data_IF_446656015856
#
_entry.id   IF_446656015856
#
_cell.length_a   1.000
_cell.length_b   1.000
_cell.length_c   1.000
_cell.angle_alpha   90.00
_cell.angle_beta   90.00
_cell.angle_gamma   90.00
#
_symmetry.space_group_name_H-M   'P 1'
#
loop_
_entity.id
_entity.type
_entity.pdbx_description
1 polymer ?
#
# COMPACT_ATOMS: atom_id res chain seq x y z
N UNK A 1 8.16 1.01 -18.42
CA UNK A 1 7.63 0.42 -17.81
C UNK A 1 8.06 1.06 -15.65
N UNK A 2 8.87 2.31 -15.67
CA UNK A 2 9.24 3.00 -14.66
C UNK A 2 8.93 4.03 -13.99
N UNK A 3 7.55 4.40 -15.09
CA UNK A 3 6.74 5.71 -14.42
C UNK A 3 6.29 5.91 -12.94
N UNK A 4 5.71 4.37 -12.55
CA UNK A 4 4.71 4.73 -11.48
C UNK A 4 5.94 4.44 -10.43
N UNK A 5 6.73 3.62 -10.28
CA UNK A 5 7.68 3.03 -9.21
C UNK A 5 8.53 4.88 -9.18
N UNK A 6 8.85 5.36 -9.93
CA UNK A 6 9.20 7.13 -9.30
C UNK A 6 8.42 8.18 -8.99
N UNK A 7 7.03 8.02 -8.83
CA UNK A 7 5.93 8.77 -8.34
C UNK A 7 5.98 8.61 -7.37
N UNK A 8 5.49 9.55 -6.24
CA UNK A 8 4.35 9.08 -5.09
C UNK A 8 3.15 8.59 -5.14
N UNK A 9 3.05 7.58 -4.48
CA UNK A 9 1.58 7.11 -4.49
C UNK A 9 0.98 7.86 -3.50
N UNK A 10 -0.64 7.98 -3.50
CA UNK A 10 -1.55 8.47 -3.10
C UNK A 10 -1.78 7.71 -1.84
N UNK A 11 -1.77 7.60 -0.43
CA UNK A 11 -2.31 7.04 0.72
C UNK A 11 -3.64 7.51 1.11
N UNK A 12 -4.26 6.25 1.05
CA UNK A 12 -5.52 6.76 1.76
C UNK A 12 -6.40 5.39 2.97
N UNK A 13 -6.87 6.19 3.56
CA UNK A 13 -7.56 5.49 4.99
C UNK A 13 -9.44 4.36 4.64
N UNK A 14 -8.83 3.52 4.86
CA UNK A 14 -10.17 3.00 4.77
C UNK A 14 -11.11 2.78 5.98
N UNK A 15 -12.28 3.67 5.76
CA UNK A 15 -13.44 3.43 6.66
C UNK A 15 -14.21 2.47 7.06
N UNK A 16 -14.24 1.61 8.08
CA UNK A 16 -15.64 0.17 8.06
C UNK A 16 -16.77 0.61 8.00
N UNK A 17 -16.95 2.03 8.57
CA UNK A 17 -18.55 1.85 8.35
C UNK A 17 -19.15 2.59 7.46
N UNK A 18 -18.94 3.21 6.16
CA UNK A 18 -19.42 3.68 5.05
C UNK A 18 -18.77 3.37 3.86
N UNK A 19 -19.48 2.78 2.82
CA UNK A 19 -19.71 2.29 1.52
C UNK A 19 -18.60 3.19 0.74
N UNK A 20 -17.27 3.71 1.96
CA UNK A 20 -15.82 4.37 0.64
C UNK A 20 -16.18 5.79 1.23
N UNK A 21 -15.92 6.23 2.19
CA UNK A 21 -14.68 7.52 2.84
C UNK A 21 -13.65 7.47 2.98
N UNK A 22 -12.85 7.72 1.87
CA UNK A 22 -11.63 7.94 1.69
C UNK A 22 -11.21 8.87 2.33
N UNK A 23 -10.18 8.59 3.71
CA UNK A 23 -9.37 9.93 3.82
C UNK A 23 -8.01 9.90 3.76
N UNK A 24 -7.49 10.99 2.50
CA UNK A 24 -6.50 11.23 2.17
C UNK A 24 -5.45 11.55 3.26
N UNK A 25 -3.86 10.88 2.70
CA UNK A 25 -2.81 10.74 4.02
C UNK A 25 -1.62 11.14 2.87
N UNK A 26 -0.42 11.35 3.25
CA UNK A 26 0.82 11.81 2.93
C UNK A 26 0.74 10.59 1.46
N UNK A 27 1.68 11.31 0.51
CA UNK A 27 2.21 10.64 -0.66
C UNK A 27 3.62 10.01 -0.43
N UNK A 28 3.27 8.61 -0.98
CA UNK A 28 4.70 7.78 -0.35
C UNK A 28 4.78 7.46 -1.52
N UNK A 29 6.97 8.40 -2.00
CA UNK A 29 7.94 7.60 -3.06
C UNK A 29 8.02 6.11 -2.94
N UNK A 30 7.78 5.60 -3.69
CA UNK A 30 7.88 3.85 -3.86
C UNK A 30 9.05 3.55 -4.77
N UNK A 31 10.54 3.48 -4.03
CA UNK A 31 12.08 3.13 -5.21
C UNK A 31 11.68 1.60 -5.45
N UNK A 32 12.40 1.54 -6.36
CA UNK A 32 11.85 -0.22 -7.14
C UNK A 32 12.79 -1.07 -5.80
N UNK A 33 13.42 -0.65 -5.37
CA UNK A 33 14.53 -1.70 -4.06
C UNK A 33 13.57 -2.09 -3.17
N UNK A 34 12.23 -1.01 -2.45
CA UNK A 34 11.18 -1.57 -1.52
C UNK A 34 10.34 -2.81 -2.12
N UNK A 35 10.42 -3.06 -3.27
CA UNK A 35 9.55 -3.82 -3.97
C UNK A 35 10.47 -5.99 -4.05
N UNK A 36 11.56 -5.27 -4.15
CA UNK A 36 12.46 -6.58 -4.24
C UNK A 36 11.85 -8.05 -3.44
N UNK A 37 11.22 -7.97 -2.06
CA UNK A 37 10.40 -9.18 -1.59
C UNK A 37 9.32 -8.18 -0.66
N UNK A 38 8.28 -9.25 -0.68
CA UNK A 38 6.97 -8.86 0.52
C UNK A 38 7.65 -8.39 1.61
N UNK A 39 9.00 -8.94 2.38
CA UNK A 39 9.13 -8.06 3.58
C UNK A 39 9.98 -7.45 3.39
N UNK A 40 10.45 -6.91 2.47
CA UNK A 40 11.44 -5.42 2.05
C UNK A 40 9.95 -4.44 1.88
N UNK A 41 8.94 -4.82 1.33
CA UNK A 41 8.11 -4.11 0.93
C UNK A 41 6.93 -3.55 2.37
N UNK A 42 7.15 -4.45 3.25
CA UNK A 42 6.62 -4.21 4.25
C UNK A 42 7.03 -4.00 5.56
N UNK A 43 8.58 -3.89 5.66
CA UNK A 43 9.22 -2.97 6.27
C UNK A 43 9.08 -1.59 6.07
N UNK A 44 9.11 -1.28 4.91
CA UNK A 44 9.16 0.06 3.83
C UNK A 44 7.93 0.56 4.73
N UNK A 45 6.59 -0.13 4.89
CA UNK A 45 4.84 0.36 5.34
C UNK A 45 5.36 0.72 6.27
N UNK A 46 5.81 -0.14 7.41
CA UNK A 46 5.84 -0.28 9.03
C UNK A 46 7.02 1.18 8.94
N UNK A 47 7.61 1.51 8.24
CA UNK A 47 8.78 2.77 8.77
C UNK A 47 7.89 3.27 8.48
N UNK A 48 7.23 3.63 7.59
CA UNK A 48 6.64 5.05 6.89
C UNK A 48 4.93 5.20 7.43
N UNK A 49 4.41 4.09 8.29
CA UNK A 49 3.35 4.35 8.95
C UNK A 49 3.56 4.24 10.86
N UNK A 50 4.39 4.37 11.29
CA UNK A 50 4.89 4.36 12.77
C UNK A 50 3.96 5.08 13.29
N UNK A 51 3.35 6.27 12.88
CA UNK A 51 2.76 7.00 13.98
C UNK A 51 1.21 7.43 13.27
N UNK A 52 1.01 6.13 12.56
CA UNK A 52 -0.63 5.88 11.80
C UNK A 52 -1.54 5.53 12.97
N UNK A 53 -2.71 5.33 12.82
CA UNK A 53 -3.72 5.12 13.47
C UNK A 53 -3.59 3.70 13.27
N UNK A 54 -4.30 1.90 13.72
CA UNK A 54 -4.83 1.11 13.92
C UNK A 54 -5.86 1.14 12.51
N UNK A 55 -5.74 0.43 10.85
CA UNK A 55 -6.66 0.71 10.52
C UNK A 55 -6.19 -0.55 9.32
N UNK A 56 -7.04 -0.49 8.22
CA UNK A 56 -7.09 -0.18 6.68
C UNK A 56 -6.43 0.89 5.82
N UNK A 57 -5.71 0.57 5.19
CA UNK A 57 -4.83 1.63 3.94
C UNK A 57 -4.76 1.31 2.67
N UNK A 58 -5.39 1.99 1.84
CA UNK A 58 -4.57 1.41 0.88
C UNK A 58 -4.02 2.32 -0.05
N UNK A 59 -2.91 2.36 -1.08
CA UNK A 59 -2.01 2.87 -1.78
C UNK A 59 -2.77 2.93 -3.25
N UNK A 60 -2.93 4.67 -3.56
CA UNK A 60 -3.54 4.22 -5.02
C UNK A 60 -2.23 4.98 -5.85
N UNK A 61 -1.84 4.71 -7.34
CA UNK A 61 -1.37 5.42 -8.33
C UNK A 61 -2.16 5.85 -9.15
N UNK A 62 -1.27 6.64 -10.11
CA UNK A 62 -2.12 7.44 -11.17
C UNK A 62 -2.65 6.20 -12.43
N UNK A 63 -2.22 4.81 -12.49
CA UNK A 63 -3.10 3.99 -13.18
C UNK A 63 -3.89 2.88 -12.29
N UNK A 64 -4.06 2.90 -10.80
CA UNK A 64 -5.34 2.76 -10.36
C UNK A 64 -4.50 1.55 -9.05
N UNK A 65 -5.42 0.90 -8.84
CA UNK A 65 -4.86 0.62 -6.70
C UNK A 65 -3.95 -0.51 -7.01
N UNK A 66 -2.72 0.34 -6.02
CA UNK A 66 -1.41 -0.43 -6.12
C UNK A 66 -1.09 -1.43 -4.92
N UNK A 67 -1.64 -0.98 -3.75
CA UNK A 67 -1.39 -2.23 -2.42
C UNK A 67 -2.22 -1.73 -1.75
N UNK A 68 -2.45 -2.63 -1.04
CA UNK A 68 -3.40 -2.09 0.29
C UNK A 68 -3.03 -3.11 1.20
N UNK A 69 -3.10 -2.78 2.50
CA UNK A 69 -2.31 -3.64 3.95
C UNK A 69 -3.27 -2.60 5.14
N UNK A 70 -3.36 -4.05 6.36
CA UNK A 70 -3.83 -3.48 7.24
C UNK A 70 -2.85 -3.32 8.02
N UNK A 71 -3.01 -2.20 8.94
CA UNK A 71 -2.17 -1.69 10.16
C UNK A 71 -2.39 -2.31 11.30
N UNK A 72 -2.12 -3.49 12.49
CA UNK A 72 -2.45 -3.54 13.44
C UNK A 72 -1.33 -2.93 14.70
N UNK A 73 -2.32 -2.90 16.29
CA UNK A 73 -1.77 -2.01 17.11
C UNK A 73 -0.54 -2.10 17.25
N UNK A 74 0.26 -3.12 16.83
CA UNK A 74 1.60 -3.70 17.12
C UNK A 74 2.92 -3.06 16.15
N UNK A 75 2.37 -2.19 15.19
CA UNK A 75 2.89 -1.48 14.23
C UNK A 75 3.24 -2.52 13.13
N UNK A 76 2.07 -3.71 13.20
CA UNK A 76 2.72 -4.81 12.51
C UNK A 76 1.97 -4.38 10.84
N UNK A 77 2.58 -5.26 9.52
CA UNK A 77 1.67 -4.54 8.52
C UNK A 77 1.23 -5.92 8.09
N UNK A 78 0.17 -5.92 7.24
CA UNK A 78 -0.41 -7.06 6.98
C UNK A 78 -1.22 -6.89 5.19
N UNK A 79 0.02 -6.75 4.28
CA UNK A 79 -0.61 -6.61 2.97
C UNK A 79 -1.49 -7.98 2.32
N UNK A 80 -2.60 -7.09 1.63
CA UNK A 80 -3.84 -7.71 0.77
C UNK A 80 -3.26 -8.21 -0.42
N UNK A 81 -3.50 -9.33 -0.86
CA UNK A 81 -3.22 -10.35 -2.29
C UNK A 81 -4.10 -9.36 -3.10
N UNK A 82 -5.35 -8.89 -3.10
CA UNK A 82 -6.22 -8.74 -3.97
C UNK A 82 -7.48 -7.98 -2.93
N UNK A 83 -7.91 -6.78 -4.47
CA UNK A 83 -9.32 -6.41 -3.54
C UNK A 83 -10.58 -7.39 -3.63
N UNK A 84 -11.78 -6.47 -2.79
CA UNK A 84 -13.26 -6.82 -2.82
C UNK A 84 -13.64 -7.91 -3.51
N UNK A 85 -13.14 -7.59 -5.11
CA UNK A 85 -13.54 -7.88 -6.48
C UNK A 85 -12.65 -8.84 -6.99
N UNK A 86 -12.06 -9.75 -5.99
CA UNK A 86 -10.29 -10.42 -6.34
C UNK A 86 -10.13 -10.08 -7.43
N UNK A 87 -9.38 -8.40 -7.78
CA UNK A 87 -8.71 -8.45 -8.48
C UNK A 87 -6.87 -7.83 -8.20
N UNK A 88 -5.68 -8.44 -8.81
CA UNK A 88 -4.40 -8.17 -7.86
C UNK A 88 -4.36 -6.78 -7.75
N UNK A 89 -3.36 -7.03 -6.35
CA UNK A 89 -3.01 -5.07 -6.34
C UNK A 89 -1.73 -5.17 -7.07
N UNK A 90 -1.75 -4.14 -8.16
CA UNK A 90 -0.10 -4.02 -9.35
C UNK A 90 1.29 -4.07 -7.96
N UNK A 91 0.97 -3.84 -7.08
CA UNK A 91 2.34 -4.31 -6.17
C UNK A 91 3.08 -5.67 -6.41
N UNK A 92 2.13 -6.72 -6.32
CA UNK A 92 2.12 -8.18 -6.77
C UNK A 92 2.40 -8.41 -7.85
N UNK A 93 2.58 -7.79 -9.35
CA UNK A 93 3.22 -7.68 -10.35
C UNK A 93 4.58 -7.52 -10.84
N UNK A 94 5.16 -6.72 -9.53
CA UNK A 94 6.53 -5.94 -9.12
C UNK A 94 7.32 -7.14 -8.38
N UNK A 95 6.62 -7.42 -6.91
CA UNK A 95 7.62 -8.27 -5.81
C UNK A 95 8.27 -9.08 -6.84
N UNK A 96 9.59 -9.77 -6.44
CA UNK A 96 9.82 -10.71 -6.88
C UNK A 96 10.30 -10.93 -8.52
N UNK A 97 10.01 -9.84 -9.14
CA UNK A 97 10.17 -9.67 -10.66
C UNK A 97 11.47 -9.09 -10.07
N UNK A 98 12.62 -9.86 -10.94
CA UNK A 98 14.34 -9.69 -11.20
C UNK A 98 14.53 -9.62 -12.22
#
# INVERSE_FOLDING_TARGET
MKEILEKPMMVMEMRPEFSIQYKANPKLKLKPEVLKTKKTFQEFLKKNTKNWKKGNYFLRSDIGPFAAFQLKKTGTVLLKKESKNNTPYLCWSYIGKK
#
